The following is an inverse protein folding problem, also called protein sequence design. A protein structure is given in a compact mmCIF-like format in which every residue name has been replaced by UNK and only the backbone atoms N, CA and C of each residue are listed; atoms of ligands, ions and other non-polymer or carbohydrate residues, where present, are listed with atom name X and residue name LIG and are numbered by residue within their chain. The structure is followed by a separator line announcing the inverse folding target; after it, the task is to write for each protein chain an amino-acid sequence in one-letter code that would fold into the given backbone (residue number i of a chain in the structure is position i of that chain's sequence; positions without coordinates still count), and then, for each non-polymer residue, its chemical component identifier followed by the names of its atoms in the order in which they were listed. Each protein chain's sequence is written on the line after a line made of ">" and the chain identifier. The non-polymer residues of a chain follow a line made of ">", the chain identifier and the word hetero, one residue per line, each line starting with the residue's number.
data_IF_559794460167
#
_entry.id   IF_559794460167
#
_cell.length_a   1.000
_cell.length_b   1.000
_cell.length_c   1.000
_cell.angle_alpha   90.00
_cell.angle_beta   90.00
_cell.angle_gamma   90.00
#
_symmetry.space_group_name_H-M   'P 1'
#
loop_
_entity.id
_entity.type
_entity.pdbx_description
1 polymer ?
#
# COMPACT_ATOMS: atom_id res chain seq x y z
N UNK A 1 -5.37 -0.65 -16.25
CA UNK A 1 -4.28 -0.27 -14.71
C UNK A 1 -5.29 0.52 -13.74
N UNK A 2 -5.87 0.44 -13.16
CA UNK A 2 -6.34 0.70 -12.06
C UNK A 2 -5.23 1.62 -10.81
N UNK A 3 -5.28 3.02 -10.10
CA UNK A 3 -4.76 3.68 -9.12
C UNK A 3 -5.77 3.57 -8.26
N UNK A 4 -5.28 3.38 -6.69
CA UNK A 4 -5.99 3.45 -5.46
C UNK A 4 -5.14 4.10 -4.47
N UNK A 5 -6.20 5.22 -4.04
CA UNK A 5 -5.66 5.65 -2.92
C UNK A 5 -6.04 5.37 -1.37
N UNK A 6 -4.95 5.20 -0.33
CA UNK A 6 -5.69 4.55 0.63
C UNK A 6 -4.80 5.17 1.65
N UNK A 7 -5.97 5.70 3.10
CA UNK A 7 -5.03 6.61 4.05
C UNK A 7 -4.85 5.25 4.98
N UNK A 8 -3.42 5.71 5.54
CA UNK A 8 -2.57 4.52 6.62
C UNK A 8 -2.12 5.25 7.78
N UNK A 9 -2.71 4.73 9.09
CA UNK A 9 -2.14 4.89 9.77
C UNK A 9 -1.17 4.92 10.52
N UNK A 10 0.22 5.10 11.34
CA UNK A 10 0.95 4.04 11.84
C UNK A 10 2.32 4.08 11.02
N UNK A 11 2.15 4.50 10.33
CA UNK A 11 3.34 5.58 9.42
C UNK A 11 3.75 6.86 10.18
N UNK A 12 5.08 6.35 10.94
CA UNK A 12 6.19 7.78 11.34
C UNK A 12 6.78 8.50 10.49
N UNK A 13 7.94 7.53 9.89
CA UNK A 13 9.15 7.74 9.21
C UNK A 13 8.92 7.10 7.89
N UNK A 14 9.98 7.58 7.33
CA UNK A 14 11.10 6.88 5.91
C UNK A 14 10.63 5.42 5.92
N UNK A 15 10.90 4.60 7.52
CA UNK A 15 11.39 3.21 7.15
C UNK A 15 10.34 2.27 6.98
N UNK A 16 9.21 3.01 7.59
CA UNK A 16 7.63 2.65 7.52
C UNK A 16 7.04 2.67 5.88
N UNK A 17 7.42 3.74 5.02
CA UNK A 17 7.23 4.09 3.88
C UNK A 17 7.82 2.80 2.90
N UNK A 18 9.02 2.39 3.38
CA UNK A 18 9.91 1.51 2.31
C UNK A 18 9.37 0.28 2.75
N UNK A 19 8.76 -0.02 3.93
CA UNK A 19 8.05 -1.46 4.44
C UNK A 19 6.68 -1.71 3.78
N UNK A 20 6.29 -0.63 4.03
CA UNK A 20 5.13 -0.42 2.90
C UNK A 20 5.17 -1.05 1.65
N UNK A 21 5.87 -0.27 1.33
CA UNK A 21 6.08 -0.50 -0.41
C UNK A 21 6.70 -1.35 -0.90
N UNK A 22 7.67 -1.83 -0.58
CA UNK A 22 8.36 -3.69 -0.48
C UNK A 22 7.46 -4.08 -0.25
N UNK A 23 6.05 -4.34 0.86
CA UNK A 23 5.52 -5.32 0.92
C UNK A 23 4.32 -5.46 -0.17
N UNK A 24 3.84 -4.56 -0.33
CA UNK A 24 2.90 -4.13 -1.87
C UNK A 24 3.73 -4.64 -2.86
N UNK A 25 5.01 -4.48 -3.14
CA UNK A 25 5.55 -4.77 -4.48
C UNK A 25 5.57 -6.42 -4.42
N UNK A 26 5.28 -7.14 -3.47
CA UNK A 26 5.30 -8.48 -3.05
C UNK A 26 4.08 -9.14 -3.87
N UNK A 27 3.30 -8.31 -3.90
CA UNK A 27 1.86 -8.78 -4.61
C UNK A 27 1.56 -8.80 -5.79
N UNK A 28 1.13 -9.93 -6.38
CA UNK A 28 0.79 -10.10 -8.00
C UNK A 28 0.16 -9.27 -8.37
N UNK A 29 0.52 -8.67 -9.62
CA UNK A 29 -0.28 -7.73 -9.74
C UNK A 29 -0.47 -5.85 -9.28
N UNK A 30 0.67 -5.59 -8.48
CA UNK A 30 1.01 -4.32 -8.13
C UNK A 30 1.94 -4.00 -8.84
N UNK A 31 1.86 -2.91 -10.08
CA UNK A 31 3.15 -2.43 -10.88
C UNK A 31 3.74 -0.86 -10.20
N UNK A 32 3.33 -0.57 -9.35
CA UNK A 32 3.89 0.65 -8.47
C UNK A 32 2.94 1.08 -7.07
N UNK A 33 3.85 1.26 -6.35
CA UNK A 33 3.41 1.99 -4.75
C UNK A 33 4.27 3.00 -4.39
N UNK A 34 3.29 4.04 -3.76
CA UNK A 34 4.36 4.80 -3.07
C UNK A 34 3.59 5.18 -2.04
N UNK A 35 4.18 5.21 -0.87
CA UNK A 35 3.64 5.49 0.61
C UNK A 35 4.33 7.12 0.97
N UNK A 36 3.56 7.68 1.45
CA UNK A 36 4.09 9.05 2.26
C UNK A 36 3.40 9.47 3.60
N UNK A 37 4.49 9.03 4.50
CA UNK A 37 4.28 9.38 5.98
C UNK A 37 3.50 10.44 6.66
N UNK A 38 4.03 11.21 5.54
CA UNK A 38 3.79 13.09 6.05
C UNK A 38 2.38 13.43 6.19
N UNK A 39 1.97 12.85 4.66
CA UNK A 39 0.27 12.51 4.21
C UNK A 39 -0.33 11.20 4.75
N UNK A 40 -0.05 10.66 5.36
CA UNK A 40 -0.36 9.40 6.17
C UNK A 40 -1.34 8.63 4.66
N UNK A 41 -0.54 8.87 3.39
CA UNK A 41 -1.46 8.21 2.09
C UNK A 41 -0.44 6.73 1.74
N UNK A 42 -1.12 6.04 0.77
CA UNK A 42 -0.18 5.35 0.05
C UNK A 42 -1.00 5.27 -1.13
N UNK A 43 -0.33 5.59 -2.11
CA UNK A 43 -1.21 5.60 -3.73
C UNK A 43 -0.43 4.06 -4.02
N UNK A 44 -1.18 3.37 -4.78
CA UNK A 44 -1.10 2.06 -5.61
C UNK A 44 -1.38 2.08 -7.01
N UNK A 45 -0.65 1.51 -7.66
CA UNK A 45 -0.97 1.19 -9.07
C UNK A 45 -1.20 -0.41 -9.80
N UNK A 46 -2.45 -1.53 -9.92
CA UNK A 46 -2.79 -2.35 -9.78
C UNK A 46 -2.94 -2.59 -11.41
N UNK A 47 -3.13 -4.09 -11.21
CA UNK A 47 -3.95 -4.38 -12.47
C UNK A 47 -4.90 -5.14 -11.71
N UNK A 48 -5.85 -5.12 -11.99
CA UNK A 48 -7.49 -5.52 -11.35
C UNK A 48 -7.80 -6.93 -11.75
N UNK A 49 -7.44 -7.42 -12.99
CA UNK A 49 -7.26 -9.09 -13.18
C UNK A 49 -6.75 -9.57 -12.04
N UNK A 50 -5.67 -9.36 -11.17
CA UNK A 50 -4.86 -9.98 -10.94
C UNK A 50 -4.73 -9.64 -9.46
N UNK A 51 -5.29 -8.73 -9.37
CA UNK A 51 -5.05 -8.29 -7.52
C UNK A 51 -6.47 -7.30 -7.65
N UNK A 52 -6.98 -7.45 -6.09
CA UNK A 52 -7.68 -6.48 -5.54
C UNK A 52 -7.78 -5.50 -4.46
N UNK A 53 -8.39 -4.56 -4.43
CA UNK A 53 -8.34 -3.17 -3.20
C UNK A 53 -8.54 -3.78 -1.71
N UNK A 54 -9.09 -4.85 -1.56
CA UNK A 54 -9.42 -5.86 -0.84
C UNK A 54 -7.74 -6.67 -0.15
N UNK A 55 -7.48 -7.12 -1.10
CA UNK A 55 -5.78 -8.09 -1.16
C UNK A 55 -5.09 -6.86 -0.50
N UNK A 56 -4.67 -5.51 -1.64
CA UNK A 56 -3.62 -4.60 -1.13
C UNK A 56 -3.98 -4.29 0.58
N UNK A 57 -5.43 -3.91 0.65
CA UNK A 57 -5.60 -3.26 2.04
C UNK A 57 -5.17 -4.52 3.30
N UNK A 58 -5.63 -5.94 2.95
CA UNK A 58 -5.05 -6.66 3.65
C UNK A 58 -3.43 -7.04 4.17
N UNK A 59 -3.04 -6.35 3.25
CA UNK A 59 -1.28 -7.25 2.89
C UNK A 59 -0.65 -5.70 3.78
N UNK A 60 -1.50 -4.37 3.85
CA UNK A 60 -0.75 -3.41 4.34
C UNK A 60 -1.06 -3.80 5.78
N UNK A 61 -2.29 -4.34 6.38
CA UNK A 61 -3.00 -4.63 8.01
C UNK A 61 -1.68 -5.66 8.30
N UNK A 62 -1.46 -6.19 7.54
CA UNK A 62 -0.77 -7.70 7.89
C UNK A 62 1.06 -6.98 8.08
N UNK A 63 1.26 -6.10 7.31
CA UNK A 63 2.70 -5.25 7.89
C UNK A 63 2.78 -4.66 9.09
N UNK A 64 1.46 -4.35 9.63
CA UNK A 64 1.28 -3.63 10.85
C UNK A 64 0.40 -2.59 11.24
N UNK A 65 0.10 -1.96 10.35
CA UNK A 65 -0.78 -0.84 9.97
C UNK A 65 -1.95 -0.74 9.64
N UNK A 66 -2.82 0.62 10.13
CA UNK A 66 -3.94 0.36 10.19
C UNK A 66 -4.45 1.14 8.86
N UNK A 67 -5.14 0.74 8.08
CA UNK A 67 -6.11 1.47 6.92
C UNK A 67 -7.22 1.95 7.40
N UNK A 68 -7.31 3.09 7.16
CA UNK A 68 -8.96 3.80 7.43
C UNK A 68 -9.72 3.87 6.37
#
# INVERSE_FOLDING_TARGET
>A
MEQLELRVNGMTCRACEQRIERALTQIDGVVRSNADHRAAQVKIVFDPARTSPEAVQARITQAGYEVV
#
